data_IF_636193788610
#
_entry.id   IF_636193788610
#
_cell.length_a   1.000
_cell.length_b   1.000
_cell.length_c   1.000
_cell.angle_alpha   90.00
_cell.angle_beta   90.00
_cell.angle_gamma   90.00
#
_symmetry.space_group_name_H-M   'P 1'
#
loop_
_entity.id
_entity.type
_entity.pdbx_description
1 polymer ?
#
# COMPACT_ATOMS: atom_id res chain seq x y z
N UNK A 1 22.09 4.32 -7.14
CA UNK A 1 21.84 5.17 -7.59
C UNK A 1 20.65 5.33 -7.15
N UNK A 2 20.34 5.34 -5.82
CA UNK A 2 18.82 5.08 -5.65
C UNK A 2 18.51 5.81 -4.10
N UNK A 3 19.40 6.99 -3.91
CA UNK A 3 19.38 8.08 -2.81
C UNK A 3 17.83 8.98 -2.78
N UNK A 4 17.40 9.35 -3.50
CA UNK A 4 16.05 10.41 -3.85
C UNK A 4 14.85 9.94 -4.15
N UNK A 5 14.27 8.71 -4.32
CA UNK A 5 13.38 8.24 -4.91
C UNK A 5 13.17 8.71 -6.59
N UNK A 6 12.41 8.13 -6.98
CA UNK A 6 12.34 8.78 -8.89
C UNK A 6 11.55 10.28 -8.95
N UNK A 7 12.42 11.05 -9.59
CA UNK A 7 12.40 12.57 -9.83
C UNK A 7 11.22 12.98 -10.17
N UNK A 8 10.39 12.50 -10.45
CA UNK A 8 8.88 12.46 -11.41
C UNK A 8 7.92 12.54 -10.10
N UNK A 9 7.96 12.35 -8.83
CA UNK A 9 7.28 12.15 -8.49
C UNK A 9 6.51 13.41 -7.05
N UNK A 10 7.24 14.55 -7.16
CA UNK A 10 6.42 15.97 -7.05
C UNK A 10 5.72 16.24 -7.88
N UNK A 11 6.03 16.41 -8.72
CA UNK A 11 5.24 17.18 -10.28
C UNK A 11 3.96 16.23 -10.69
N UNK A 12 3.92 14.69 -10.74
CA UNK A 12 2.96 13.94 -10.45
C UNK A 12 1.92 13.85 -9.88
N UNK A 13 2.34 14.12 -8.53
CA UNK A 13 1.15 14.44 -7.54
C UNK A 13 0.64 15.82 -7.35
N UNK A 14 1.00 16.59 -7.34
CA UNK A 14 0.31 18.00 -7.80
C UNK A 14 -0.49 17.93 -9.26
N UNK A 15 -0.64 17.27 -10.26
CA UNK A 15 -1.10 17.04 -11.51
C UNK A 15 -2.45 16.25 -10.47
N UNK A 16 -2.41 14.90 -10.04
CA UNK A 16 -3.25 14.52 -9.65
C UNK A 16 -3.88 15.17 -8.40
N UNK A 17 -3.61 16.10 -7.46
CA UNK A 17 -4.29 17.08 -6.92
C UNK A 17 -5.35 17.97 -7.49
N UNK A 18 -4.45 18.81 -8.35
CA UNK A 18 -5.25 19.41 -9.34
C UNK A 18 -6.50 18.50 -10.29
N UNK A 19 -6.78 17.42 -10.78
CA UNK A 19 -7.15 16.47 -10.76
C UNK A 19 -8.28 16.52 -9.74
N UNK A 20 -8.41 16.16 -8.40
CA UNK A 20 -9.03 15.65 -7.69
C UNK A 20 -9.88 17.17 -7.47
N UNK A 21 -9.33 18.19 -7.68
CA UNK A 21 -9.80 19.56 -7.14
C UNK A 21 -11.15 19.53 -8.38
N UNK A 22 -10.92 19.44 -9.96
CA UNK A 22 -11.52 19.73 -10.57
C UNK A 22 -13.10 18.55 -10.39
N UNK A 23 -12.76 17.63 -10.08
CA UNK A 23 -13.32 16.40 -10.06
C UNK A 23 -14.66 16.87 -8.43
N UNK A 24 -13.92 17.53 -7.88
CA UNK A 24 -15.03 17.94 -6.45
C UNK A 24 -15.71 19.33 -6.96
N UNK A 25 -15.63 20.07 -8.03
CA UNK A 25 -16.68 21.36 -8.54
C UNK A 25 -17.58 21.29 -8.31
N UNK A 26 -18.02 19.46 -9.18
CA UNK A 26 -19.38 19.47 -9.30
C UNK A 26 -19.73 17.57 -8.21
N UNK A 27 -21.07 17.26 -7.76
CA UNK A 27 -21.66 16.80 -6.79
C UNK A 27 -21.42 15.14 -7.88
N UNK A 28 -21.25 15.05 -9.32
CA UNK A 28 -21.21 14.12 -10.30
C UNK A 28 -19.71 13.23 -10.24
N UNK A 29 -19.04 13.67 -9.51
CA UNK A 29 -17.72 12.85 -9.38
C UNK A 29 -16.78 12.88 -8.10
N UNK A 30 -17.57 12.70 -7.47
CA UNK A 30 -17.48 12.54 -5.83
C UNK A 30 -16.16 11.28 -5.16
N UNK A 31 -17.03 10.36 -6.54
CA UNK A 31 -16.10 9.05 -6.69
C UNK A 31 -14.35 9.20 -7.34
N UNK A 32 -14.44 10.02 -8.45
CA UNK A 32 -13.20 10.31 -8.80
C UNK A 32 -12.61 11.18 -8.14
N UNK A 33 -12.75 12.32 -7.33
CA UNK A 33 -12.34 12.88 -6.59
C UNK A 33 -11.81 12.14 -5.39
N UNK A 34 -12.33 11.21 -4.71
CA UNK A 34 -11.56 10.54 -3.62
C UNK A 34 -10.68 9.97 -4.16
N UNK A 35 -10.98 9.01 -5.39
CA UNK A 35 -9.71 8.24 -5.89
C UNK A 35 -8.43 9.47 -5.94
N UNK A 36 -8.80 10.24 -6.83
CA UNK A 36 -7.59 11.08 -6.76
C UNK A 36 -6.64 11.43 -5.52
N UNK A 37 -7.84 11.23 -4.85
CA UNK A 37 -7.10 11.74 -3.25
C UNK A 37 -6.15 11.18 -2.94
N UNK A 38 -6.83 9.79 -3.06
CA UNK A 38 -6.55 7.77 -2.44
C UNK A 38 -4.84 8.30 -3.37
N UNK A 39 -5.16 8.32 -4.45
CA UNK A 39 -3.84 7.92 -5.44
C UNK A 39 -2.52 8.95 -5.07
N UNK A 40 -2.63 10.02 -4.82
CA UNK A 40 -2.07 11.04 -4.26
C UNK A 40 -1.38 10.48 -3.25
N UNK A 41 -2.10 10.19 -2.56
CA UNK A 41 -1.60 9.92 -0.92
C UNK A 41 -0.85 8.48 -0.99
N UNK A 42 -1.30 7.59 -1.42
CA UNK A 42 -0.22 6.17 -2.04
C UNK A 42 1.26 6.60 -3.00
N UNK A 43 0.98 7.34 -3.55
CA UNK A 43 2.11 7.69 -4.25
C UNK A 43 2.92 8.16 -3.07
N UNK A 44 2.70 9.04 -2.50
CA UNK A 44 3.63 9.44 -1.11
C UNK A 44 4.06 8.55 -0.33
N UNK A 45 2.85 7.57 0.06
CA UNK A 45 3.76 6.50 0.62
C UNK A 45 5.03 5.39 0.05
N UNK A 46 4.52 5.39 -1.03
CA UNK A 46 5.26 4.64 -1.85
C UNK A 46 7.09 5.19 -2.17
N UNK A 47 6.88 6.90 -2.62
CA UNK A 47 8.26 7.63 -2.60
C UNK A 47 8.98 7.22 -0.95
N UNK A 48 8.04 7.90 0.27
CA UNK A 48 8.75 7.56 1.37
C UNK A 48 9.10 5.86 1.67
N UNK A 49 8.70 4.92 0.93
CA UNK A 49 9.26 3.76 0.82
C UNK A 49 10.39 3.40 0.21
N UNK A 50 10.62 3.99 -1.04
CA UNK A 50 11.69 3.53 -2.00
C UNK A 50 12.64 4.62 -1.30
N UNK A 51 12.39 6.02 -0.95
CA UNK A 51 13.72 6.56 0.14
C UNK A 51 13.79 5.61 1.00
N UNK A 52 13.36 5.25 2.12
CA UNK A 52 13.66 4.40 3.71
C UNK A 52 14.30 3.22 3.13
N UNK A 53 13.79 2.23 2.06
CA UNK A 53 14.15 0.81 1.39
C UNK A 53 15.66 1.32 0.65
N UNK A 54 15.90 1.90 0.07
CA UNK A 54 16.70 2.30 -1.12
C UNK A 54 15.95 1.97 -2.28
N UNK A 55 15.02 1.08 -2.58
CA UNK A 55 14.47 0.42 -3.92
C UNK A 55 13.47 1.34 -4.50
N UNK A 56 13.72 1.20 -5.40
CA UNK A 56 12.60 1.37 -6.79
C UNK A 56 12.09 0.51 -7.23
N UNK A 57 11.51 0.18 -6.28
CA UNK A 57 9.64 -1.22 -6.94
C UNK A 57 8.63 -1.38 -6.36
N UNK A 58 8.23 0.20 -5.30
CA UNK A 58 7.12 0.74 -4.88
C UNK A 58 6.29 1.57 -5.74
N UNK A 59 6.78 1.96 -6.90
CA UNK A 59 6.00 3.31 -7.22
C UNK A 59 5.11 2.57 -8.58
N UNK A 60 3.80 3.27 -8.37
CA UNK A 60 3.06 3.08 -9.27
C UNK A 60 2.23 1.52 -9.04
N UNK A 61 2.66 0.70 -8.11
CA UNK A 61 2.59 -0.06 -7.93
C UNK A 61 0.78 0.26 -7.27
N UNK A 62 -0.38 -1.04 -7.08
CA UNK A 62 -1.57 -1.19 -6.75
C UNK A 62 -0.73 -0.93 -4.95
N UNK A 63 -2.49 -1.00 -4.34
CA UNK A 63 -2.07 -0.64 -2.42
C UNK A 63 -1.63 -2.27 -2.58
N UNK A 64 -2.65 -3.41 -2.74
CA UNK A 64 -2.42 -4.75 -2.86
C UNK A 64 -0.79 -5.51 -2.96
N UNK A 65 -0.36 -4.71 -4.18
CA UNK A 65 1.19 -5.03 -4.40
C UNK A 65 1.94 -4.18 -3.58
N UNK A 66 2.07 -2.81 -3.33
CA UNK A 66 3.07 -2.23 -2.28
C UNK A 66 2.86 -3.04 -1.31
N UNK A 67 1.37 -3.74 -0.44
CA UNK A 67 1.15 -4.55 0.52
C UNK A 67 2.34 -5.57 0.49
N UNK A 68 1.74 -6.35 -0.34
CA UNK A 68 2.72 -7.70 -0.81
C UNK A 68 4.50 -7.47 -0.46
N UNK A 69 4.49 -6.17 -1.64
CA UNK A 69 6.17 -6.29 -1.49
C UNK A 69 6.86 -5.99 -0.17
N UNK A 70 6.08 -4.54 0.46
CA UNK A 70 6.29 -4.22 1.57
C UNK A 70 6.54 -5.44 2.92
N UNK A 71 5.80 -6.58 2.43
CA UNK A 71 5.44 -8.30 3.39
C UNK A 71 7.11 -8.72 3.07
N UNK A 72 6.91 -9.36 1.86
CA UNK A 72 8.06 -9.58 0.86
C UNK A 72 9.69 -9.16 1.30
N UNK A 73 9.93 -7.97 1.54
CA UNK A 73 10.96 -7.52 1.66
C UNK A 73 10.97 -7.31 3.27
N UNK A 74 10.17 -7.67 4.61
CA UNK A 74 10.55 -7.77 5.51
C UNK A 74 9.99 -6.59 6.35
N UNK A 75 9.48 -5.67 5.31
CA UNK A 75 8.64 -4.12 5.71
C UNK A 75 7.49 -4.66 6.65
N UNK A 76 7.19 -5.55 7.06
CA UNK A 76 5.89 -5.00 8.22
C UNK A 76 5.12 -4.26 8.60
N UNK A 77 5.89 -3.34 9.20
CA UNK A 77 5.09 -1.84 9.74
C UNK A 77 4.91 -1.49 8.78
N UNK A 78 5.37 -1.21 7.68
CA UNK A 78 4.76 -0.78 6.52
C UNK A 78 3.62 -1.38 5.80
N UNK A 79 3.28 -2.03 5.49
CA UNK A 79 2.64 -3.40 5.20
C UNK A 79 1.28 -2.82 6.76
N UNK A 80 1.43 -2.64 7.24
CA UNK A 80 0.19 -2.43 8.83
C UNK A 80 -0.09 -1.19 8.16
N UNK A 81 0.99 0.06 8.01
CA UNK A 81 0.33 1.30 8.12
C UNK A 81 -0.47 1.38 6.66
N UNK A 82 -0.08 0.91 5.48
CA UNK A 82 -0.38 0.84 4.12
C UNK A 82 -2.18 -0.22 4.40
N UNK A 83 -2.26 -0.43 5.02
CA UNK A 83 -3.46 -1.17 5.66
C UNK A 83 -4.15 -0.56 6.04
N UNK A 84 -4.05 0.18 7.17
CA UNK A 84 -4.89 0.66 8.21
C UNK A 84 -5.59 2.44 7.18
N UNK A 85 -4.38 2.96 6.56
CA UNK A 85 -4.49 4.33 5.56
C UNK A 85 -5.85 4.12 4.67
N UNK A 86 -5.46 3.01 4.16
CA UNK A 86 -6.32 2.35 2.78
C UNK A 86 -7.63 1.84 3.24
N UNK A 87 -7.40 1.49 4.46
CA UNK A 87 -9.29 0.57 5.02
C UNK A 87 -9.04 -0.93 4.50
N UNK A 88 -8.09 -1.57 3.97
CA UNK A 88 -7.84 -2.98 3.32
C UNK A 88 -8.86 -3.64 3.92
N UNK A 89 -9.85 -4.16 3.87
CA UNK A 89 -10.65 -5.49 4.89
C UNK A 89 -9.82 -6.34 4.78
N UNK A 90 -10.16 -6.76 6.00
CA UNK A 90 -9.87 -7.84 6.72
C UNK A 90 -9.66 -9.58 5.96
N UNK A 91 -10.67 -9.55 4.87
CA UNK A 91 -10.52 -11.01 4.24
C UNK A 91 -9.09 -10.90 3.18
N UNK A 92 -8.99 -9.57 2.86
CA UNK A 92 -8.12 -9.01 1.63
C UNK A 92 -7.14 -9.00 2.03
N UNK A 93 -6.69 -8.20 3.38
CA UNK A 93 -5.28 -8.58 4.18
C UNK A 93 -4.77 -10.09 4.60
N UNK A 94 -6.11 -10.98 4.69
CA UNK A 94 -5.31 -12.28 4.80
C UNK A 94 -4.92 -12.77 3.62
N UNK A 95 -5.34 -12.79 2.52
CA UNK A 95 -4.90 -13.36 0.91
C UNK A 95 -4.06 -12.73 0.90
N UNK A 96 -3.79 -11.06 0.77
CA UNK A 96 -2.24 -10.42 0.59
C UNK A 96 -1.30 -10.94 1.17
N UNK A 97 -1.39 -11.09 3.20
CA UNK A 97 -0.33 -11.91 3.69
C UNK A 97 0.00 -12.83 3.53
N UNK A 98 -1.31 -14.21 3.23
CA UNK A 98 -0.81 -15.34 3.25
C UNK A 98 0.08 -15.81 1.75
N UNK A 99 -0.44 -14.98 0.65
CA UNK A 99 0.15 -14.98 -0.98
C UNK A 99 1.77 -14.32 -0.27
N UNK A 100 2.06 -13.64 -0.02
CA UNK A 100 3.40 -12.25 0.17
C UNK A 100 4.67 -13.71 1.25
N UNK A 101 3.35 -14.31 1.75
CA UNK A 101 4.65 -14.93 2.97
C UNK A 101 4.97 -16.61 2.14
N UNK A 102 3.68 -16.70 1.74
CA UNK A 102 4.31 -18.38 0.65
C UNK A 102 5.03 -18.06 -0.41
N UNK A 103 5.06 -16.78 -0.97
CA UNK A 103 5.93 -16.50 -2.32
C UNK A 103 7.48 -16.33 -1.78
N UNK A 104 7.40 -15.87 -0.39
CA UNK A 104 8.90 -15.82 -0.02
C UNK A 104 9.50 -16.93 0.59
N UNK A 105 8.41 -18.25 0.86
CA UNK A 105 8.92 -19.19 1.36
C UNK A 105 9.00 -19.23 3.07
N UNK A 106 8.25 -18.04 3.94
CA UNK A 106 8.35 -18.17 5.06
C UNK A 106 7.09 -18.82 5.77
N UNK A 107 7.35 -20.01 6.02
CA UNK A 107 6.43 -21.17 6.37
C UNK A 107 6.13 -20.84 7.90
N UNK A 108 7.29 -20.50 8.40
CA UNK A 108 6.93 -20.35 10.18
C UNK A 108 6.26 -18.87 10.25
N UNK A 109 6.71 -17.87 9.40
CA UNK A 109 5.76 -16.58 9.73
C UNK A 109 3.97 -17.22 9.16
N UNK A 110 3.94 -17.59 8.47
CA UNK A 110 3.04 -18.20 8.06
C UNK A 110 2.00 -18.77 8.93
N UNK A 111 2.62 -19.68 9.74
CA UNK A 111 1.76 -20.94 10.61
C UNK A 111 1.47 -19.88 11.66
N UNK A 112 2.62 -19.21 12.40
CA UNK A 112 1.92 -18.40 13.56
C UNK A 112 1.17 -17.18 13.08
N UNK A 113 0.80 -17.17 11.65
CA UNK A 113 -0.14 -15.75 11.54
C UNK A 113 -1.50 -16.22 11.46
N UNK A 114 -1.37 -17.62 10.95
CA UNK A 114 -2.95 -18.50 10.70
C UNK A 114 -3.05 -19.16 12.45
N UNK A 115 -2.23 -19.35 13.48
CA UNK A 115 -2.74 -19.77 14.45
C UNK A 115 -3.51 -18.73 15.78
N UNK A 116 -2.31 -17.30 15.32
CA UNK A 116 -3.23 -16.29 15.91
C UNK A 116 -4.31 -15.84 15.54
N UNK A 117 -4.75 -16.16 14.44
CA UNK A 117 -6.22 -15.68 13.87
C UNK A 117 -7.34 -16.92 14.01
N UNK A 118 -6.45 -18.31 14.14
CA UNK A 118 -7.49 -19.27 14.72
C UNK A 118 -7.95 -19.16 16.22
N UNK A 119 -6.90 -18.36 17.15
CA UNK A 119 -7.29 -18.49 18.48
C UNK A 119 -8.67 -17.62 18.60
N UNK A 120 -8.61 -16.51 17.56
CA UNK A 120 -9.74 -15.30 17.55
C UNK A 120 -10.98 -15.60 17.09
N UNK A 121 -10.94 -16.72 16.07
CA UNK A 121 -12.75 -17.10 16.35
C UNK A 121 -13.19 -17.89 16.96
N UNK A 122 -12.69 -18.26 17.68
CA UNK A 122 -13.03 -18.73 18.81
C UNK A 122 -13.56 -18.02 20.41
N UNK A 123 -13.31 -16.80 20.17
CA UNK A 123 -13.52 -15.85 21.35
C UNK A 123 -14.49 -15.09 20.92
#
# INVERSE_FOLDING_TARGET
MASKGTPLHGPRIKLIEKAQNLFAETKEHIFESKAAEEHAKLLRIQHELEVSTKQAIFIDSSISDTIRTCISTGNHRAAMKVRTEFKVPEKRWYWLKALALSTRGDWAALEKFFQREETTWWL
#
